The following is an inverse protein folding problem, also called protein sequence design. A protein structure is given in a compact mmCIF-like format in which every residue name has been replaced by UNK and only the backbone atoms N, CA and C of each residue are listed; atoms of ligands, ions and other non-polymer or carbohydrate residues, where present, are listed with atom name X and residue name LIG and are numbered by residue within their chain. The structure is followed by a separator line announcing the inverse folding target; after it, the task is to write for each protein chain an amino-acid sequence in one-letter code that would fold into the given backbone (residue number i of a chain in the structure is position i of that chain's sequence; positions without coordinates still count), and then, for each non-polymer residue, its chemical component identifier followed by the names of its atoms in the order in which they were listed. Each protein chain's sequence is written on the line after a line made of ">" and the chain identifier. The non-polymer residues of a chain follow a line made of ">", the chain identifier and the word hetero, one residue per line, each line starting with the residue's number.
data_IF_814242809063
#
_entry.id   IF_814242809063
#
_cell.length_a   1.000
_cell.length_b   1.000
_cell.length_c   1.000
_cell.angle_alpha   90.00
_cell.angle_beta   90.00
_cell.angle_gamma   90.00
#
_symmetry.space_group_name_H-M   'P 1'
#
loop_
_entity.id
_entity.type
_entity.pdbx_description
1 polymer ?
#
# COMPACT_ATOMS: atom_id res chain seq x y z
N UNK A 1 19.16 -1.63 1.62
CA UNK A 1 19.44 -0.63 1.36
C UNK A 1 20.15 -0.30 2.42
N UNK A 2 21.15 0.66 2.44
CA UNK A 2 21.80 0.77 3.21
C UNK A 2 21.96 1.32 4.36
N UNK A 3 22.42 1.03 5.95
CA UNK A 3 22.26 1.39 6.88
C UNK A 3 21.89 2.87 7.71
N UNK A 4 23.19 3.62 6.73
CA UNK A 4 22.76 4.85 6.97
C UNK A 4 21.23 5.33 6.28
N UNK A 5 20.51 5.46 5.26
CA UNK A 5 19.41 5.17 4.85
C UNK A 5 18.26 5.03 5.53
N UNK A 6 18.61 3.76 5.82
CA UNK A 6 17.50 3.10 7.06
C UNK A 6 17.12 4.42 7.98
N UNK A 7 18.43 4.63 8.42
CA UNK A 7 18.45 5.39 9.95
C UNK A 7 17.77 7.04 9.54
N UNK A 8 17.69 7.46 8.33
CA UNK A 8 17.47 8.75 7.73
C UNK A 8 16.26 8.52 7.77
N UNK A 9 15.38 7.49 7.04
CA UNK A 9 14.17 7.36 7.00
C UNK A 9 13.00 7.25 8.67
N UNK A 10 13.78 6.56 9.06
CA UNK A 10 12.77 6.24 10.42
C UNK A 10 13.45 7.47 11.55
N UNK A 11 14.22 8.27 11.28
CA UNK A 11 14.13 9.53 11.80
C UNK A 11 13.49 10.76 10.98
N UNK A 12 13.06 10.22 10.02
CA UNK A 12 12.16 11.19 9.38
C UNK A 12 12.70 12.38 8.51
N UNK A 13 14.10 12.09 8.17
CA UNK A 13 15.28 12.95 7.52
C UNK A 13 15.24 12.76 6.31
N UNK A 14 15.05 10.93 5.74
CA UNK A 14 15.31 11.27 4.15
C UNK A 14 14.13 12.15 3.26
N UNK A 15 14.63 12.47 2.51
CA UNK A 15 14.28 13.30 1.36
C UNK A 15 13.93 12.28 -0.04
N UNK A 16 12.44 11.56 -0.36
CA UNK A 16 11.69 10.60 -0.98
C UNK A 16 11.93 11.47 -2.62
N UNK A 17 12.44 10.31 -3.14
CA UNK A 17 12.05 10.56 -4.93
C UNK A 17 11.07 9.70 -5.20
N UNK A 18 10.54 9.52 -6.76
CA UNK A 18 9.56 8.78 -7.46
C UNK A 18 11.05 7.62 -7.63
N UNK A 19 12.20 7.75 -7.84
CA UNK A 19 13.12 6.33 -7.99
C UNK A 19 13.08 5.66 -6.88
N UNK A 20 12.89 6.58 -5.82
CA UNK A 20 13.05 5.59 -4.57
C UNK A 20 11.95 5.08 -4.53
N UNK A 21 10.66 5.29 -4.77
CA UNK A 21 9.43 4.82 -4.22
C UNK A 21 9.47 3.07 -5.20
N UNK A 22 10.34 3.33 -6.68
CA UNK A 22 10.16 2.74 -7.64
C UNK A 22 10.57 1.68 -7.23
N UNK A 23 11.76 1.65 -6.84
CA UNK A 23 13.16 0.79 -6.21
C UNK A 23 12.50 0.11 -4.90
N UNK A 24 11.75 0.35 -4.47
CA UNK A 24 10.61 0.28 -3.05
C UNK A 24 9.58 -0.75 -3.24
N UNK A 25 8.51 0.11 -4.20
CA UNK A 25 7.56 -0.60 -4.28
C UNK A 25 7.15 -1.63 -5.47
N UNK A 26 8.14 -0.97 -6.59
CA UNK A 26 7.38 -1.83 -8.41
C UNK A 26 8.99 -2.67 -8.11
N UNK A 27 9.95 -2.53 -7.58
CA UNK A 27 11.14 -3.68 -7.95
C UNK A 27 11.67 -3.72 -9.55
N UNK A 28 12.67 -4.11 -9.77
CA UNK A 28 13.73 -3.95 -10.78
C UNK A 28 12.78 -4.71 -11.84
N UNK A 29 11.86 -5.80 -11.66
CA UNK A 29 11.25 -6.69 -12.71
C UNK A 29 9.31 -6.62 -13.05
N UNK A 30 8.90 -5.49 -12.08
CA UNK A 30 7.67 -5.62 -11.92
C UNK A 30 6.36 -5.32 -13.32
N UNK A 31 6.01 -6.41 -13.67
CA UNK A 31 5.04 -6.00 -14.62
C UNK A 31 3.48 -5.15 -14.30
N UNK A 32 3.09 -5.10 -13.01
CA UNK A 32 2.24 -4.45 -12.50
C UNK A 32 2.11 -2.91 -11.75
N UNK A 33 3.48 -3.30 -11.51
CA UNK A 33 4.10 -1.32 -10.52
C UNK A 33 4.25 -0.58 -11.46
N UNK A 34 4.57 -0.65 -12.56
CA UNK A 34 4.91 0.37 -13.51
C UNK A 34 3.88 1.20 -14.07
N UNK A 35 2.64 0.76 -13.93
CA UNK A 35 1.58 1.15 -14.47
C UNK A 35 0.74 2.22 -13.83
N UNK A 36 1.02 3.09 -12.19
CA UNK A 36 0.58 3.72 -11.63
C UNK A 36 0.39 5.34 -12.36
N UNK A 37 -1.04 5.71 -12.33
CA UNK A 37 -0.78 7.41 -12.78
C UNK A 37 0.11 8.11 -12.54
N UNK A 38 1.12 8.56 -12.95
CA UNK A 38 2.30 9.47 -12.79
C UNK A 38 1.76 10.72 -11.78
N UNK A 39 0.83 11.12 -11.68
CA UNK A 39 -0.10 11.54 -10.28
C UNK A 39 0.19 11.68 -9.07
N UNK A 40 -0.24 9.97 -9.08
CA UNK A 40 0.15 8.94 -7.93
C UNK A 40 1.59 9.36 -7.67
N UNK A 41 2.26 8.79 -8.07
CA UNK A 41 3.82 8.84 -7.47
C UNK A 41 4.11 10.06 -7.12
N UNK A 42 3.90 11.06 -7.58
CA UNK A 42 4.27 12.83 -7.28
C UNK A 42 3.33 13.01 -5.97
N UNK A 43 1.97 12.55 -5.83
CA UNK A 43 1.48 12.92 -4.51
C UNK A 43 1.89 11.98 -3.56
N UNK A 44 2.03 10.52 -4.11
CA UNK A 44 2.71 10.00 -2.50
C UNK A 44 4.19 10.64 -2.27
N UNK A 45 5.29 10.76 -2.76
CA UNK A 45 6.86 11.86 -2.25
C UNK A 45 6.29 13.25 -1.74
N UNK A 46 5.43 13.67 -2.24
CA UNK A 46 4.72 14.84 -1.92
C UNK A 46 4.47 14.80 0.00
N UNK A 47 3.53 13.90 -0.03
CA UNK A 47 2.88 13.65 1.57
C UNK A 47 4.32 12.78 2.21
N UNK A 48 4.95 12.27 1.58
CA UNK A 48 6.47 11.89 2.07
C UNK A 48 7.27 13.01 2.87
N UNK A 49 7.63 14.03 1.66
CA UNK A 49 8.44 15.04 2.10
C UNK A 49 7.82 15.74 2.79
N UNK A 50 6.64 16.31 2.95
CA UNK A 50 5.95 16.82 4.20
C UNK A 50 5.80 16.12 5.24
N UNK A 51 6.07 14.68 5.28
CA UNK A 51 6.12 14.52 6.60
C UNK A 51 4.48 14.08 7.54
N UNK A 52 3.33 13.91 6.24
CA UNK A 52 2.06 13.68 6.61
C UNK A 52 1.79 11.95 6.41
N UNK A 53 2.90 11.68 5.45
CA UNK A 53 3.00 10.22 5.36
C UNK A 53 4.43 9.60 6.22
N UNK A 54 4.11 8.37 6.86
CA UNK A 54 5.65 8.20 7.23
C UNK A 54 5.85 6.77 7.12
N UNK A 55 7.25 6.48 6.85
CA UNK A 55 7.71 5.16 6.36
C UNK A 55 8.72 5.06 7.67
N UNK A 56 8.64 3.85 8.34
CA UNK A 56 9.09 2.59 9.38
C UNK A 56 9.77 1.61 8.51
N UNK A 57 11.38 1.75 8.54
CA UNK A 57 11.98 0.30 7.92
C UNK A 57 12.54 -0.19 8.71
N UNK A 58 11.62 -1.66 8.72
CA UNK A 58 12.57 -2.80 10.05
C UNK A 58 12.98 -3.75 9.03
N UNK A 59 13.50 -4.63 9.83
CA UNK A 59 14.37 -6.42 9.25
C UNK A 59 13.36 -7.10 8.88
N UNK A 60 13.61 -7.69 8.25
CA UNK A 60 12.31 -8.88 8.03
C UNK A 60 13.28 -10.28 8.19
N UNK A 61 13.19 -11.27 9.21
CA UNK A 61 13.87 -11.95 9.15
C UNK A 61 13.49 -13.21 7.90
N UNK A 62 14.46 -13.72 7.17
CA UNK A 62 14.41 -14.63 6.41
C UNK A 62 13.77 -16.34 6.85
N UNK A 63 12.76 -16.43 7.26
CA UNK A 63 12.26 -17.65 7.93
C UNK A 63 12.55 -19.10 6.45
N UNK A 64 13.02 -19.93 7.32
CA UNK A 64 12.95 -21.33 6.72
C UNK A 64 11.33 -21.67 6.26
N UNK A 65 11.26 -22.23 5.00
CA UNK A 65 10.20 -22.91 4.34
C UNK A 65 9.84 -24.37 5.34
N UNK A 66 8.72 -24.48 6.31
CA UNK A 66 8.59 -25.66 6.85
C UNK A 66 7.90 -26.66 6.43
N UNK A 67 8.62 -27.94 7.02
CA UNK A 67 8.84 -29.30 6.35
C UNK A 67 7.48 -30.06 7.03
N UNK A 68 6.55 -30.39 6.07
CA UNK A 68 5.69 -30.97 6.24
C UNK A 68 5.77 -32.63 7.14
N UNK A 69 6.78 -33.15 7.04
CA UNK A 69 6.87 -34.31 8.39
C UNK A 69 7.55 -33.88 9.35
N UNK A 70 8.17 -32.35 9.23
CA UNK A 70 8.48 -32.36 11.05
C UNK A 70 7.67 -31.63 11.62
N UNK A 71 6.75 -30.35 11.08
CA UNK A 71 6.18 -30.04 11.75
C UNK A 71 4.60 -29.82 10.50
N UNK A 72 3.71 -30.57 10.67
CA UNK A 72 2.47 -30.22 9.86
C UNK A 72 1.60 -29.32 10.37
N UNK A 73 1.53 -28.30 11.36
CA UNK A 73 0.65 -27.64 11.60
C UNK A 73 1.39 -26.28 10.95
N UNK A 74 2.87 -25.88 11.20
CA UNK A 74 3.90 -24.76 10.51
C UNK A 74 3.27 -25.07 9.16
N UNK A 75 3.38 -26.12 8.96
CA UNK A 75 3.11 -26.14 7.37
C UNK A 75 1.67 -25.95 6.48
N UNK A 76 0.72 -26.61 7.15
CA UNK A 76 -0.48 -26.05 6.76
C UNK A 76 -0.27 -24.25 6.91
N UNK A 77 -0.05 -23.41 8.19
CA UNK A 77 -0.35 -21.84 8.01
C UNK A 77 0.76 -21.50 6.74
N UNK A 78 1.75 -22.33 6.51
CA UNK A 78 2.82 -22.11 5.50
C UNK A 78 1.68 -21.88 3.98
N UNK A 79 0.76 -23.02 4.03
CA UNK A 79 1.03 -23.52 2.79
C UNK A 79 -0.79 -22.40 2.40
N UNK A 80 -1.63 -22.39 3.37
CA UNK A 80 -2.71 -21.35 3.46
C UNK A 80 -2.04 -19.95 3.49
N UNK A 81 -1.35 -19.51 3.74
CA UNK A 81 -1.04 -17.87 3.46
C UNK A 81 0.42 -17.53 2.51
N UNK A 82 0.76 -18.56 2.01
CA UNK A 82 2.10 -18.64 1.17
C UNK A 82 1.93 -18.99 -0.57
N UNK A 83 1.22 -20.27 -0.59
CA UNK A 83 1.41 -20.77 -1.57
C UNK A 83 0.47 -20.81 -2.84
N UNK A 84 -0.37 -19.54 -2.40
CA UNK A 84 -1.91 -19.09 -3.20
C UNK A 84 -1.39 -18.79 -4.93
N UNK A 85 -0.66 -18.56 -5.13
CA UNK A 85 -0.15 -17.84 -6.91
C UNK A 85 1.31 -17.18 -6.86
N UNK A 86 2.50 -17.46 -7.69
CA UNK A 86 3.37 -17.08 -7.88
C UNK A 86 5.26 -17.82 -7.81
N UNK A 87 5.90 -17.23 -8.27
CA UNK A 87 7.06 -17.71 -8.33
C UNK A 87 7.39 -18.38 -6.53
N UNK A 88 8.18 -18.99 -6.69
CA UNK A 88 8.85 -19.80 -5.67
C UNK A 88 9.35 -18.64 -4.43
N UNK A 89 10.69 -17.62 -5.13
CA UNK A 89 10.72 -16.23 -4.31
C UNK A 89 9.06 -15.53 -3.62
N UNK A 90 8.45 -15.60 -4.26
CA UNK A 90 6.81 -14.68 -3.72
C UNK A 90 6.51 -15.52 -3.00
N UNK A 91 6.66 -16.46 -2.84
CA UNK A 91 5.77 -17.55 -1.59
C UNK A 91 6.66 -17.35 -0.87
N UNK A 92 8.09 -17.09 -0.64
CA UNK A 92 8.87 -17.58 0.35
C UNK A 92 9.28 -16.10 1.02
N UNK A 93 9.21 -14.78 -0.14
CA UNK A 93 8.31 -13.11 0.97
C UNK A 93 7.24 -13.34 1.36
N UNK A 94 6.21 -14.13 1.20
CA UNK A 94 5.07 -13.73 1.66
C UNK A 94 5.08 -15.03 3.12
N UNK A 95 5.73 -15.73 3.02
CA UNK A 95 6.32 -16.70 4.31
C UNK A 95 6.91 -16.00 5.39
N UNK A 96 7.69 -15.22 4.81
CA UNK A 96 8.79 -14.68 5.78
C UNK A 96 7.61 -13.13 6.13
N UNK A 97 6.66 -12.72 5.58
CA UNK A 97 5.71 -11.60 5.95
C UNK A 97 5.42 -11.69 6.77
N UNK A 98 4.50 -13.19 6.69
CA UNK A 98 3.18 -13.97 7.71
C UNK A 98 3.93 -13.74 9.10
N UNK A 99 5.15 -14.47 8.58
CA UNK A 99 6.04 -14.90 9.96
C UNK A 99 6.46 -13.52 11.12
N UNK A 100 6.97 -12.90 10.24
CA UNK A 100 7.50 -11.44 10.92
C UNK A 100 6.14 -10.88 11.74
N UNK A 101 5.01 -10.56 10.92
CA UNK A 101 3.97 -9.99 11.26
C UNK A 101 3.27 -10.72 12.70
N UNK A 102 3.29 -11.89 12.69
CA UNK A 102 3.05 -12.98 13.98
C UNK A 102 3.58 -12.95 15.11
N UNK A 103 5.04 -12.88 14.58
CA UNK A 103 6.13 -12.50 15.83
C UNK A 103 5.83 -11.09 16.75
N UNK A 104 5.55 -9.45 15.35
CA UNK A 104 5.07 -8.68 16.11
C UNK A 104 3.99 -8.59 16.97
N UNK A 105 2.90 -9.11 16.35
CA UNK A 105 1.49 -8.46 16.83
C UNK A 105 1.05 -9.53 17.94
N UNK A 106 1.68 -11.32 17.63
CA UNK A 106 0.88 -12.28 18.66
C UNK A 106 -0.16 -12.78 17.70
N UNK A 107 -0.87 -12.22 16.25
CA UNK A 107 -2.27 -12.68 15.76
C UNK A 107 -1.57 -13.01 14.44
N UNK A 108 -2.48 -13.91 14.08
CA UNK A 108 -2.34 -14.73 12.96
C UNK A 108 -3.24 -13.60 11.40
N UNK A 109 -2.61 -12.82 10.80
CA UNK A 109 -3.07 -11.79 9.64
C UNK A 109 -4.07 -12.63 9.24
N UNK A 110 -5.44 -11.85 8.95
CA UNK A 110 -6.37 -12.97 7.83
C UNK A 110 -6.11 -12.53 6.30
N UNK A 111 -5.78 -13.57 5.96
CA UNK A 111 -5.73 -13.08 3.83
C UNK A 111 -6.99 -12.71 3.79
N UNK A 112 -6.37 -11.71 3.03
CA UNK A 112 -7.69 -11.01 2.15
C UNK A 112 -7.75 -11.18 0.30
N UNK A 113 -8.61 -10.94 -0.39
CA UNK A 113 -8.83 -11.26 -1.42
C UNK A 113 -8.55 -10.13 -2.37
N UNK A 114 -8.01 -8.94 -1.59
CA UNK A 114 -7.90 -7.38 -1.90
C UNK A 114 -6.30 -8.19 -2.64
N UNK A 115 -5.42 -6.60 -2.80
CA UNK A 115 -4.10 -6.62 -3.39
C UNK A 115 -2.96 -6.85 -2.26
N UNK A 116 -3.63 -6.75 -1.20
CA UNK A 116 -2.83 -7.55 0.00
C UNK A 116 -2.67 -8.46 0.62
N UNK A 117 -1.68 -9.39 0.72
CA UNK A 117 -1.71 -10.68 1.41
C UNK A 117 -2.16 -11.26 2.74
N UNK A 118 -2.46 -10.31 3.62
CA UNK A 118 -3.23 -10.27 5.04
C UNK A 118 -3.12 -8.75 5.54
N UNK A 119 -3.92 -9.09 6.85
CA UNK A 119 -4.41 -7.83 7.20
C UNK A 119 -4.53 -8.19 8.68
N UNK A 120 -4.23 -7.78 9.87
CA UNK A 120 -4.40 -7.55 11.13
C UNK A 120 -5.23 -6.14 11.89
N UNK A 121 -5.99 -6.51 12.43
CA UNK A 121 -7.15 -5.97 12.97
C UNK A 121 -6.91 -4.89 13.93
N UNK A 122 -6.29 -5.47 14.73
CA UNK A 122 -5.77 -5.15 16.19
C UNK A 122 -4.60 -3.40 15.67
N UNK A 123 -4.04 -4.21 14.95
CA UNK A 123 -2.99 -3.03 14.15
C UNK A 123 -3.10 -2.25 13.00
N UNK A 124 -4.60 -1.96 12.41
CA UNK A 124 -4.70 -1.38 11.61
C UNK A 124 -3.68 -1.82 10.13
N UNK A 125 -3.30 -2.61 10.13
CA UNK A 125 -2.51 -2.85 9.21
C UNK A 125 -2.54 -3.91 7.95
N UNK A 126 -2.66 -3.56 6.54
CA UNK A 126 -2.35 -4.59 5.96
C UNK A 126 -0.97 -4.54 5.54
N UNK A 127 -0.70 -5.91 4.89
CA UNK A 127 0.22 -6.51 4.23
C UNK A 127 0.78 -7.19 2.95
N UNK A 128 1.90 -6.28 2.54
CA UNK A 128 1.86 -6.79 0.94
C UNK A 128 3.29 -7.21 1.12
N UNK A 129 3.49 -8.08 0.08
CA UNK A 129 4.69 -9.07 -0.18
C UNK A 129 4.77 -8.80 -1.64
N UNK A 130 6.16 -8.55 -2.24
CA UNK A 130 6.32 -8.31 -3.47
C UNK A 130 6.12 -6.95 -3.65
N UNK A 131 5.68 -6.98 -5.07
CA UNK A 131 4.81 -5.38 -5.73
C UNK A 131 3.58 -4.96 -5.47
N UNK A 132 4.15 -3.81 -5.35
CA UNK A 132 2.93 -2.73 -5.39
C UNK A 132 2.98 -1.45 -5.82
N UNK A 133 2.18 -0.51 -5.69
CA UNK A 133 2.20 0.63 -5.91
C UNK A 133 1.57 1.86 -5.43
N UNK A 134 1.83 2.86 -5.68
CA UNK A 134 2.07 4.46 -5.07
C UNK A 134 0.30 4.62 -5.25
N UNK A 135 -0.79 3.22 -5.55
CA UNK A 135 -1.94 3.93 -5.20
C UNK A 135 -2.39 3.00 -4.54
N UNK A 136 -1.83 1.81 -4.22
CA UNK A 136 -2.20 0.48 -3.18
C UNK A 136 -2.08 1.54 -1.89
N UNK A 137 -1.13 1.89 -1.70
CA UNK A 137 0.17 2.74 -0.89
C UNK A 137 -1.08 2.92 0.07
N UNK A 138 -1.34 4.83 -1.14
CA UNK A 138 -2.35 5.50 -0.69
C UNK A 138 -3.84 5.46 -0.64
N UNK A 139 -4.19 4.60 -1.36
CA UNK A 139 -5.67 3.94 -0.70
C UNK A 139 -5.68 3.30 0.71
N UNK A 140 -4.81 2.13 1.20
CA UNK A 140 -5.00 2.03 2.39
C UNK A 140 -4.82 3.06 3.45
N UNK A 141 -3.78 4.04 3.37
CA UNK A 141 -3.65 5.15 3.89
C UNK A 141 -5.06 6.31 4.24
N UNK A 142 -5.94 6.48 3.26
CA UNK A 142 -7.16 6.92 2.97
C UNK A 142 -7.95 6.36 4.10
N UNK A 143 -8.02 5.26 4.06
CA UNK A 143 -8.74 4.16 4.79
C UNK A 143 -8.53 4.27 6.44
N UNK A 144 -7.31 5.32 6.90
CA UNK A 144 -6.61 5.37 8.41
C UNK A 144 -6.43 3.42 8.54
N UNK A 145 -5.53 3.04 7.69
CA UNK A 145 -5.14 1.76 7.90
C UNK A 145 -3.57 2.02 7.83
N UNK A 146 -2.42 1.55 8.22
CA UNK A 146 -1.36 1.10 7.60
C UNK A 146 -1.10 -0.01 6.62
N UNK A 147 0.05 0.40 6.35
CA UNK A 147 0.67 -0.90 4.94
C UNK A 147 1.84 -1.24 5.15
N UNK A 148 2.21 -2.46 5.26
CA UNK A 148 3.69 -3.05 5.65
C UNK A 148 4.05 -3.78 3.84
N UNK A 149 4.78 -2.96 3.28
CA UNK A 149 5.41 -3.55 1.94
C UNK A 149 6.96 -4.69 2.24
N UNK A 150 6.71 -5.27 1.77
CA UNK A 150 7.87 -6.60 1.89
C UNK A 150 8.13 -6.61 0.42
N UNK A 151 9.40 -5.99 -0.09
CA UNK A 151 9.79 -5.81 -1.55
C UNK A 151 10.49 -7.63 -1.32
N UNK A 152 10.78 -7.44 -3.15
CA UNK A 152 11.90 -8.78 -3.14
C UNK A 152 13.21 -8.20 -2.72
N UNK A 153 13.91 -9.26 -2.03
CA UNK A 153 15.21 -9.08 -1.61
C UNK A 153 15.79 -8.37 -2.45
N UNK A 154 16.71 -7.71 -1.70
CA UNK A 154 18.24 -6.89 -2.60
C UNK A 154 19.51 -7.66 -1.79
N UNK A 155 20.08 -7.75 -2.11
CA UNK A 155 21.83 -8.29 -1.50
C UNK A 155 21.48 -9.11 -0.75
N UNK A 156 20.29 -10.16 -0.73
CA UNK A 156 19.81 -11.30 0.16
C UNK A 156 19.41 -10.99 1.08
N UNK A 157 19.47 -9.49 1.34
CA UNK A 157 18.30 -9.12 2.82
C UNK A 157 16.79 -8.54 2.28
N UNK A 158 15.57 -8.99 3.39
CA UNK A 158 14.41 -8.86 3.43
C UNK A 158 14.27 -7.44 4.45
N UNK A 159 13.60 -6.62 3.96
CA UNK A 159 13.09 -5.12 4.97
C UNK A 159 11.52 -4.81 4.39
N UNK A 160 10.91 -4.95 5.77
CA UNK A 160 9.32 -4.10 6.02
C UNK A 160 9.88 -2.54 5.97
N UNK A 161 8.65 -1.82 4.94
CA UNK A 161 8.71 -0.64 4.66
C UNK A 161 7.08 -0.56 5.11
N UNK A 162 6.79 -0.15 6.10
CA UNK A 162 5.33 0.41 7.05
C UNK A 162 5.38 1.78 6.53
N UNK A 163 4.58 2.06 5.95
CA UNK A 163 3.66 3.08 5.63
C UNK A 163 2.62 3.91 6.66
N UNK A 164 2.31 4.61 7.07
CA UNK A 164 1.54 5.32 8.17
C UNK A 164 1.21 6.59 7.99
N UNK A 165 -0.16 7.17 7.98
CA UNK A 165 -0.28 8.22 7.86
C UNK A 165 -0.84 9.28 9.45
N UNK A 166 -0.31 10.58 9.27
CA UNK A 166 -0.91 11.00 9.95
C UNK A 166 -2.07 11.58 10.14
N UNK A 167 -3.16 12.02 11.43
CA UNK A 167 -4.23 12.78 11.29
C UNK A 167 -4.54 13.94 10.33
N UNK A 168 -3.29 14.79 10.04
CA UNK A 168 -3.39 16.21 8.93
C UNK A 168 -3.43 15.15 7.61
N UNK A 169 -3.39 14.10 6.89
CA UNK A 169 -3.17 13.66 5.73
C UNK A 169 -4.56 13.12 5.88
N UNK A 170 -5.48 12.48 6.53
CA UNK A 170 -6.96 12.62 6.17
C UNK A 170 -7.37 13.24 6.31
N UNK A 171 -7.75 14.47 6.97
CA UNK A 171 -8.22 15.47 7.11
C UNK A 171 -8.06 16.16 5.12
N UNK A 172 -7.09 16.26 4.55
CA UNK A 172 -6.56 16.69 3.55
C UNK A 172 -7.15 15.89 2.85
N UNK A 173 -7.03 14.54 2.58
CA UNK A 173 -7.46 13.48 2.10
C UNK A 173 -9.49 13.71 1.69
N UNK A 174 -9.97 14.20 3.00
CA UNK A 174 -11.61 13.96 3.12
C UNK A 174 -11.81 15.41 2.68
N UNK A 175 -11.20 16.76 2.96
CA UNK A 175 -11.26 17.85 2.41
C UNK A 175 -11.33 17.76 0.87
N UNK A 176 -10.23 17.12 0.08
CA UNK A 176 -10.10 16.62 -1.54
C UNK A 176 -11.54 16.16 -1.67
N UNK A 177 -11.92 15.34 -1.56
CA UNK A 177 -13.12 14.63 -1.70
C UNK A 177 -14.27 15.62 -1.41
N UNK A 178 -14.64 16.30 -0.62
CA UNK A 178 -15.52 17.58 -0.37
C UNK A 178 -15.50 18.25 -1.27
N UNK A 179 -14.52 18.96 -1.67
CA UNK A 179 -13.88 20.23 -2.93
C UNK A 179 -14.50 19.59 -3.86
N UNK A 180 -14.38 17.90 -4.45
CA UNK A 180 -14.88 17.79 -5.47
C UNK A 180 -16.17 17.12 -5.79
N UNK A 181 -17.28 16.55 -4.32
CA UNK A 181 -18.49 16.33 -4.74
C UNK A 181 -18.87 17.57 -4.65
N UNK A 182 -18.60 19.07 -3.98
CA UNK A 182 -19.17 19.76 -4.36
C UNK A 182 -18.55 20.46 -5.88
N UNK A 183 -17.43 20.18 -6.94
CA UNK A 183 -17.63 20.88 -8.24
C UNK A 183 -18.71 20.13 -8.73
N UNK A 184 -19.13 18.51 -9.25
CA UNK A 184 -19.63 17.98 -9.77
C UNK A 184 -21.15 18.43 -9.24
N UNK A 185 -21.72 18.66 -7.82
CA UNK A 185 -23.01 18.84 -7.55
C UNK A 185 -23.34 20.57 -8.29
N UNK A 186 -22.51 21.56 -8.19
CA UNK A 186 -22.03 22.44 -9.06
C UNK A 186 -22.42 22.68 -10.60
N UNK A 187 -21.70 21.44 -11.51
CA UNK A 187 -21.51 21.06 -12.57
C UNK A 187 -22.86 20.67 -12.89
N UNK A 188 -23.70 19.80 -12.32
CA UNK A 188 -24.65 19.07 -12.48
C UNK A 188 -26.03 19.88 -12.41
N UNK A 189 -26.07 21.17 -10.84
CA UNK A 189 -27.00 21.80 -11.19
C UNK A 189 -26.68 23.32 -12.75
N UNK A 190 -25.84 23.22 -12.78
CA UNK A 190 -25.16 24.10 -14.41
C UNK A 190 -25.92 23.05 -15.57
N UNK A 191 -25.61 21.88 -15.53
CA UNK A 191 -26.23 21.11 -16.45
C UNK A 191 -28.05 20.94 -16.37
N UNK A 192 -28.14 21.33 -15.44
CA UNK A 192 -29.75 20.95 -15.00
C UNK A 192 -30.41 22.01 -15.91
N UNK A 193 -29.69 23.34 -15.35
CA UNK A 193 -30.42 24.54 -15.85
C UNK A 193 -30.28 24.51 -17.59
N UNK A 194 -29.33 24.50 -17.94
CA UNK A 194 -28.71 24.52 -19.29
C UNK A 194 -30.14 23.58 -20.10
N UNK A 195 -30.57 22.44 -19.58
CA UNK A 195 -31.75 21.59 -20.07
C UNK A 195 -32.46 21.82 -20.52
N UNK A 196 -33.31 22.63 -19.26
CA UNK A 196 -34.62 23.24 -18.71
C UNK A 196 -34.72 24.28 -19.60
N UNK A 197 -33.61 25.36 -19.93
CA UNK A 197 -33.05 26.35 -20.98
C UNK A 197 -34.08 26.15 -22.20
N UNK A 198 -33.02 25.09 -22.55
CA UNK A 198 -33.49 24.82 -23.84
C UNK A 198 -34.49 24.34 -24.35
N UNK A 199 -35.21 23.37 -23.58
CA UNK A 199 -36.54 22.65 -23.45
C UNK A 199 -38.36 23.76 -23.26
N UNK A 200 -37.64 24.91 -22.57
CA UNK A 200 -38.58 26.11 -22.79
C UNK A 200 -38.60 26.87 -23.70
N UNK A 201 -37.75 26.58 -24.84
CA UNK A 201 -37.01 27.64 -26.09
C UNK A 201 -37.81 26.46 -27.02
N UNK A 202 -37.45 24.96 -27.09
CA UNK A 202 -38.72 24.18 -28.11
C UNK A 202 -39.91 24.58 -28.50
N UNK A 203 -40.03 24.93 -29.70
CA UNK A 203 -41.72 25.42 -30.25
C UNK A 203 -42.45 24.75 -29.69
N UNK A 204 -43.61 24.74 -29.07
CA UNK A 204 -45.17 23.88 -29.29
C UNK A 204 -45.50 24.04 -30.33
N UNK A 205 -45.61 22.82 -31.00
CA UNK A 205 -46.56 22.67 -32.16
C UNK A 205 -47.82 22.31 -31.60
#
# INVERSE_FOLDING_TARGET
>A
MKPDIIKQVNEGQYYWTITDLKNVLASVNGWWGANGLETTWKELVEYLNKGTIQVQIEDCPIYPIPDREVDFEEWVQFDTYATRRGNHQLVHIRWCGYRWILEKTGEKPRVLTSGANGYVESFKMAIKAGESSAFEVMDWLRQGNKIAIIPYPVDSKLYVYIFSAKEEFIKEQEAKIFDVLDKVRNHMKKAEQEYLEKQNFAPKE
#
